data_IF_629522490174
#
_entry.id   IF_629522490174
#
_cell.length_a   1.000
_cell.length_b   1.000
_cell.length_c   1.000
_cell.angle_alpha   90.00
_cell.angle_beta   90.00
_cell.angle_gamma   90.00
#
_symmetry.space_group_name_H-M   'P 1'
#
loop_
_entity.id
_entity.type
_entity.pdbx_description
1 polymer ?
#
# COMPACT_ATOMS: atom_id res chain seq x y z
N UNK A 1 -13.08 -20.47 12.62
CA UNK A 1 -13.77 -19.14 12.22
C UNK A 1 -13.47 -18.90 10.69
N UNK A 2 -14.16 -18.45 9.74
CA UNK A 2 -14.36 -17.81 8.88
C UNK A 2 -13.48 -16.79 8.58
N UNK A 3 -12.37 -16.43 7.38
CA UNK A 3 -11.77 -15.25 7.44
C UNK A 3 -12.37 -14.43 7.25
N UNK A 4 -12.03 -13.37 8.10
CA UNK A 4 -12.70 -11.96 7.75
C UNK A 4 -13.02 -11.41 6.21
N UNK A 5 -14.23 -10.99 5.91
CA UNK A 5 -14.92 -10.40 4.59
C UNK A 5 -15.06 -9.37 4.46
N UNK A 6 -14.68 -8.22 3.96
CA UNK A 6 -14.66 -6.76 3.75
C UNK A 6 -15.82 -6.97 3.26
N UNK A 7 -16.92 -6.20 3.37
CA UNK A 7 -18.11 -5.49 2.46
C UNK A 7 -16.93 -4.42 1.39
N UNK A 8 -18.03 -4.14 0.14
CA UNK A 8 -17.25 -2.90 -0.64
C UNK A 8 -17.16 -1.88 -0.18
N UNK A 9 -18.28 -1.57 0.75
CA UNK A 9 -18.02 0.11 1.34
C UNK A 9 -17.26 -0.18 2.89
N UNK A 10 -16.70 -0.89 2.85
CA UNK A 10 -15.27 -1.61 4.55
C UNK A 10 -14.18 -1.13 3.64
N UNK A 11 -14.12 -1.76 2.02
CA UNK A 11 -12.72 -1.56 1.21
C UNK A 11 -12.61 -0.43 0.67
N UNK A 12 -13.90 -0.05 0.48
CA UNK A 12 -13.14 1.55 -0.14
C UNK A 12 -12.90 2.45 1.11
N UNK A 13 -13.51 2.15 1.94
CA UNK A 13 -12.90 2.72 3.46
C UNK A 13 -11.94 2.64 3.92
N UNK A 14 -11.26 1.68 4.14
CA UNK A 14 -9.63 0.91 3.90
C UNK A 14 -9.37 1.68 3.32
N UNK A 15 -9.04 1.21 1.76
CA UNK A 15 -8.53 2.08 0.93
C UNK A 15 -8.43 3.96 1.40
N UNK A 16 -8.99 4.15 1.79
CA UNK A 16 -9.03 5.89 1.74
C UNK A 16 -8.51 5.75 3.03
N UNK A 17 -8.50 5.22 3.98
CA UNK A 17 -7.41 5.61 5.60
C UNK A 17 -6.14 5.23 4.92
N UNK A 18 -5.88 3.62 4.06
CA UNK A 18 -4.77 3.57 3.84
C UNK A 18 -3.83 4.80 2.99
N UNK A 19 -4.73 5.01 2.15
CA UNK A 19 -4.08 6.64 1.66
C UNK A 19 -3.79 7.73 2.86
N UNK A 20 -4.60 7.72 3.53
CA UNK A 20 -4.23 9.08 4.54
C UNK A 20 -3.21 8.63 5.03
N UNK A 21 -2.79 7.29 5.57
CA UNK A 21 -1.96 6.75 6.16
C UNK A 21 -0.27 6.92 6.32
N UNK A 22 -0.46 6.48 4.42
CA UNK A 22 0.87 6.99 3.50
C UNK A 22 1.00 8.20 3.05
N UNK A 23 0.36 9.49 3.48
CA UNK A 23 0.19 10.24 3.41
C UNK A 23 0.86 11.19 4.93
N UNK A 24 0.80 10.48 5.70
CA UNK A 24 1.48 10.61 7.08
C UNK A 24 2.27 10.80 7.19
N UNK A 25 3.16 12.27 7.56
CA UNK A 25 4.90 12.94 7.60
C UNK A 25 5.74 11.78 7.70
N UNK A 26 5.25 11.25 8.80
CA UNK A 26 6.42 9.96 9.85
C UNK A 26 6.57 8.90 8.55
N UNK A 27 5.56 8.00 8.15
CA UNK A 27 5.10 7.17 7.79
C UNK A 27 6.03 7.22 6.15
N UNK A 28 6.11 8.45 5.36
CA UNK A 28 6.33 9.12 4.36
C UNK A 28 8.03 8.85 4.38
N UNK A 29 8.45 9.49 5.25
CA UNK A 29 9.74 9.74 5.95
C UNK A 29 10.27 8.48 5.79
N UNK A 30 9.67 7.34 6.27
CA UNK A 30 10.09 6.14 6.55
C UNK A 30 10.01 5.32 5.38
N UNK A 31 9.50 5.64 4.02
CA UNK A 31 9.21 4.97 2.97
C UNK A 31 10.30 5.74 2.11
N UNK A 32 10.54 6.79 2.56
CA UNK A 32 11.70 7.67 1.05
C UNK A 32 13.05 7.49 2.17
N UNK A 33 13.04 7.03 3.23
CA UNK A 33 14.21 6.51 3.70
C UNK A 33 14.85 5.20 2.84
N UNK A 34 13.58 4.02 3.21
CA UNK A 34 13.62 2.61 2.51
C UNK A 34 13.93 2.61 0.76
N UNK A 35 13.50 3.81 0.50
CA UNK A 35 13.75 3.62 -0.73
C UNK A 35 15.12 4.09 -1.05
N UNK A 36 15.66 4.97 -0.25
CA UNK A 36 17.13 4.99 -0.68
C UNK A 36 18.12 3.69 0.03
N UNK A 37 17.63 2.91 1.13
CA UNK A 37 18.19 2.00 1.32
C UNK A 37 18.93 1.03 0.46
N UNK A 38 17.44 0.82 -0.63
CA UNK A 38 16.98 -0.49 -1.34
C UNK A 38 17.97 0.12 -2.31
N UNK A 39 17.94 1.51 -2.94
CA UNK A 39 18.76 1.88 -4.24
C UNK A 39 20.28 2.20 -3.64
N UNK A 40 20.61 1.66 -2.54
CA UNK A 40 22.03 1.43 -2.12
C UNK A 40 22.39 -0.17 -2.32
N UNK A 41 21.42 -1.08 -2.79
CA UNK A 41 21.46 -2.49 -2.82
C UNK A 41 21.91 -3.02 -4.13
N UNK A 42 22.85 -4.18 -4.30
CA UNK A 42 23.07 -4.58 -5.94
C UNK A 42 22.00 -4.84 -6.58
N UNK A 43 20.44 -5.27 -6.18
CA UNK A 43 19.78 -5.18 -6.93
C UNK A 43 18.30 -4.41 -6.08
N UNK A 44 18.38 -3.35 -6.35
CA UNK A 44 17.27 -2.26 -6.01
C UNK A 44 15.86 -3.15 -6.05
N UNK A 45 16.03 -3.47 -7.09
CA UNK A 45 14.39 -4.33 -6.96
C UNK A 45 13.97 -5.28 -6.13
N UNK A 46 14.75 -6.06 -6.28
CA UNK A 46 14.58 -7.18 -4.92
C UNK A 46 14.54 -6.59 -3.90
N UNK A 47 15.58 -5.75 -3.51
CA UNK A 47 15.56 -5.40 -1.94
C UNK A 47 14.09 -4.59 -1.85
N UNK A 48 13.31 -3.88 -2.63
CA UNK A 48 12.23 -2.73 -2.18
C UNK A 48 11.46 -3.90 -2.26
N UNK A 49 11.17 -4.95 -3.32
CA UNK A 49 10.19 -6.34 -2.53
C UNK A 49 10.30 -7.03 -1.61
N UNK A 50 11.61 -6.81 -0.87
CA UNK A 50 11.43 -7.62 0.34
C UNK A 50 11.41 -6.68 1.64
N UNK A 51 11.80 -5.44 1.39
CA UNK A 51 11.89 -4.64 2.50
C UNK A 51 10.53 -3.62 2.45
N UNK A 52 9.93 -3.50 1.48
CA UNK A 52 8.62 -2.57 1.65
C UNK A 52 7.39 -3.37 1.98
N UNK A 53 7.31 -4.98 1.85
CA UNK A 53 6.28 -5.41 2.40
C UNK A 53 6.07 -5.54 4.39
N UNK A 54 7.01 -5.90 4.30
CA UNK A 54 7.10 -5.98 6.45
C UNK A 54 6.57 -4.20 6.63
N UNK A 55 7.14 -3.09 5.74
CA UNK A 55 6.75 -1.92 6.81
C UNK A 55 5.72 -1.43 6.06
N UNK A 56 4.94 -1.79 4.95
CA UNK A 56 3.77 -1.46 4.74
C UNK A 56 2.65 -2.01 5.76
N UNK A 57 2.67 -3.19 5.77
CA UNK A 57 1.78 -4.14 6.57
C UNK A 57 1.88 -3.58 8.02
N UNK A 58 2.98 -3.01 9.10
CA UNK A 58 3.75 -2.20 10.37
C UNK A 58 2.75 -0.75 10.06
N UNK A 59 2.67 -0.14 9.25
CA UNK A 59 1.24 0.88 9.09
C UNK A 59 0.26 0.53 8.67
N UNK A 60 -0.16 -0.15 8.19
CA UNK A 60 -1.87 -1.10 8.08
C UNK A 60 -2.23 -1.75 8.91
N UNK A 61 -1.74 -2.29 10.24
CA UNK A 61 -1.68 -3.39 10.97
C UNK A 61 -3.01 -3.12 11.68
N UNK A 62 -3.06 -1.78 12.49
CA UNK A 62 -4.16 -1.39 13.21
C UNK A 62 -5.14 -1.16 12.32
N UNK A 63 -5.03 -0.98 11.30
CA UNK A 63 -6.58 -0.52 10.71
C UNK A 63 -6.93 -1.97 10.04
N UNK A 64 -6.12 -3.56 9.90
CA UNK A 64 -6.74 -4.43 9.39
C UNK A 64 -7.05 -5.09 10.53
N UNK A 65 -6.34 -4.88 12.03
CA UNK A 65 -7.02 -5.11 13.15
C UNK A 65 -8.59 -4.82 13.29
N UNK A 66 -8.74 -3.79 12.83
CA UNK A 66 -9.74 -3.05 13.05
C UNK A 66 -10.96 -3.89 12.41
N UNK A 67 -10.59 -4.29 11.49
CA UNK A 67 -11.73 -5.12 10.34
C UNK A 67 -11.34 -6.15 10.54
N UNK A 68 -10.54 -6.89 11.31
CA UNK A 68 -10.76 -8.14 11.78
C UNK A 68 -9.56 -9.35 11.10
N UNK A 69 -8.68 -8.90 10.80
CA UNK A 69 -7.28 -9.63 10.08
C UNK A 69 -6.25 -9.56 10.90
N UNK A 70 -5.86 -10.12 11.16
CA UNK A 70 -4.68 -10.86 11.87
C UNK A 70 -3.54 -10.24 11.03
N UNK A 71 -2.32 -9.90 11.51
CA UNK A 71 -0.82 -9.69 10.96
C UNK A 71 -0.56 -10.68 9.94
N UNK A 72 -0.91 -11.58 9.99
CA UNK A 72 -0.62 -12.65 8.52
C UNK A 72 -1.96 -12.96 7.82
N UNK A 73 -3.06 -12.27 7.94
CA UNK A 73 -4.06 -11.78 7.25
C UNK A 73 -3.74 -10.78 6.45
N UNK A 74 -3.11 -9.94 6.91
CA UNK A 74 -3.15 -8.37 6.28
C UNK A 74 -3.11 -8.35 4.61
N UNK A 75 -2.66 -9.61 4.10
CA UNK A 75 -2.15 -9.78 2.67
C UNK A 75 -3.61 -10.31 2.45
N UNK A 76 -3.93 -11.08 2.84
CA UNK A 76 -5.41 -11.45 2.29
C UNK A 76 -6.56 -10.51 2.39
N UNK A 77 -6.61 -9.39 3.56
CA UNK A 77 -7.18 -8.02 3.22
C UNK A 77 -6.87 -7.45 2.34
N UNK A 78 -5.68 -7.15 1.63
CA UNK A 78 -5.04 -6.51 0.26
C UNK A 78 -5.67 -6.83 -0.72
N UNK A 79 -6.04 -8.20 -0.59
CA UNK A 79 -6.49 -8.99 -1.74
C UNK A 79 -8.13 -8.98 -1.72
N UNK A 80 -8.95 -9.02 -0.95
CA UNK A 80 -10.08 -8.96 -0.91
C UNK A 80 -10.52 -7.57 -1.26
N UNK A 81 -9.30 -6.36 -0.93
CA UNK A 81 -9.85 -4.50 -1.52
C UNK A 81 -9.79 -4.79 -2.71
N UNK A 82 -8.83 -5.46 -3.67
CA UNK A 82 -8.32 -5.94 -4.57
C UNK A 82 -9.49 -6.45 -5.68
N UNK A 83 -10.05 -7.57 -5.09
CA UNK A 83 -11.84 -8.33 -5.60
C UNK A 83 -12.79 -7.11 -5.96
N UNK A 84 -13.34 -6.43 -4.68
CA UNK A 84 -13.74 -5.44 -4.39
C UNK A 84 -13.58 -3.97 -5.54
N UNK A 85 -12.18 -3.85 -5.64
CA UNK A 85 -11.94 -2.92 -6.55
C UNK A 85 -11.86 -3.48 -8.42
N UNK A 86 -12.07 -4.74 -8.42
CA UNK A 86 -11.71 -5.26 -10.21
C UNK A 86 -13.87 -4.93 -10.35
N UNK A 87 -14.44 -4.22 -9.28
CA UNK A 87 -16.02 -4.32 -9.64
C UNK A 87 -16.14 -2.54 -9.37
N UNK A 88 -15.42 -1.82 -8.65
CA UNK A 88 -15.55 -0.44 -8.90
C UNK A 88 -14.06 0.51 -9.60
N UNK A 89 -14.40 0.95 -10.60
CA UNK A 89 -13.21 1.23 -11.02
C UNK A 89 -12.60 2.92 -10.54
N UNK A 90 -12.91 3.26 -9.49
CA UNK A 90 -12.71 4.28 -8.93
C UNK A 90 -11.61 3.71 -7.86
N UNK A 91 -12.45 2.59 -7.10
CA UNK A 91 -11.10 1.84 -6.20
C UNK A 91 -10.08 1.09 -7.27
N UNK A 92 -9.94 0.77 -8.28
CA UNK A 92 -9.35 0.31 -9.62
C UNK A 92 -7.86 0.78 -9.39
N UNK A 93 -8.18 2.07 -9.34
CA UNK A 93 -7.12 3.10 -9.97
C UNK A 93 -6.16 3.33 -8.37
N UNK A 94 -6.94 2.97 -7.14
CA UNK A 94 -6.43 3.36 -6.16
C UNK A 94 -5.36 2.10 -5.46
N UNK A 95 -5.99 0.95 -5.79
CA UNK A 95 -5.63 -0.27 -5.62
C UNK A 95 -4.31 -0.34 -6.38
N UNK A 96 -4.14 0.11 -7.62
CA UNK A 96 -2.79 0.31 -8.40
C UNK A 96 -2.00 0.82 -7.39
N UNK A 97 -2.11 2.03 -6.99
CA UNK A 97 -0.72 2.36 -6.01
C UNK A 97 -0.94 2.30 -4.70
N UNK A 98 -1.92 1.03 -4.02
CA UNK A 98 -1.65 0.54 -3.04
C UNK A 98 -0.58 -0.49 -3.50
N UNK A 99 -0.72 -1.32 -4.61
CA UNK A 99 0.38 -2.25 -4.82
C UNK A 99 1.99 -1.45 -5.26
N UNK A 100 1.69 -0.58 -5.80
CA UNK A 100 3.17 -0.03 -5.82
C UNK A 100 3.62 0.73 -5.01
N UNK A 101 2.55 1.09 -3.59
CA UNK A 101 3.67 1.08 -2.46
C UNK A 101 4.27 -0.36 -1.86
N UNK A 102 3.73 -1.04 -2.03
CA UNK A 102 4.44 -2.41 -1.53
C UNK A 102 5.82 -2.79 -2.52
N UNK A 103 5.48 -2.24 -3.66
CA UNK A 103 7.38 -2.39 -4.64
C UNK A 103 7.99 -1.35 -4.38
N UNK A 104 7.76 -0.22 -3.81
CA UNK A 104 8.59 0.93 -2.89
C UNK A 104 8.30 1.86 -4.13
N UNK A 105 6.98 2.49 -4.52
CA UNK A 105 7.05 3.45 -5.58
C UNK A 105 5.59 4.24 -4.81
N UNK A 106 5.98 4.82 -3.82
CA UNK A 106 4.89 5.81 -2.74
C UNK A 106 4.27 6.47 -3.68
N UNK A 107 2.64 6.53 -3.52
CA UNK A 107 2.12 7.95 -4.41
C UNK A 107 2.16 8.79 -3.59
N UNK A 108 2.94 10.09 -4.38
CA UNK A 108 3.00 11.15 -4.53
C UNK A 108 1.38 11.82 -3.66
N UNK A 109 2.08 12.54 -2.69
CA UNK A 109 0.40 13.65 -2.10
C UNK A 109 -0.04 14.04 -3.81
N UNK A 110 -0.99 14.50 -3.55
CA UNK A 110 -1.91 14.78 -4.59
C UNK A 110 -1.47 16.13 -5.65
N UNK A 111 -0.21 16.42 -4.69
CA UNK A 111 0.00 18.08 -5.11
C UNK A 111 1.79 17.64 -6.23
N UNK A 112 1.99 16.17 -6.34
CA UNK A 112 3.33 16.21 -7.14
C UNK A 112 2.89 15.58 -8.08
N UNK A 113 2.13 15.62 -9.22
CA UNK A 113 1.81 15.04 -10.12
C UNK A 113 2.69 16.07 -11.54
N UNK A 114 4.42 15.63 -11.30
CA UNK A 114 5.10 16.40 -12.87
C UNK A 114 6.00 16.09 -12.11
N UNK A 115 7.02 14.97 -13.40
CA UNK A 115 8.11 14.38 -13.48
C UNK A 115 7.75 12.85 -12.74
N UNK A 116 7.34 12.03 -13.86
CA UNK A 116 7.72 10.59 -14.06
C UNK A 116 7.55 10.69 -15.58
N UNK A 117 7.43 11.49 -16.72
CA UNK A 117 8.09 11.03 -17.83
C UNK A 117 9.46 10.59 -18.01
N UNK A 118 9.93 9.73 -19.06
CA UNK A 118 11.61 9.28 -19.24
C UNK A 118 11.83 7.97 -18.69
N UNK A 119 11.52 7.32 -18.95
CA UNK A 119 12.02 6.42 -19.40
C UNK A 119 12.70 6.41 -20.85
N UNK A 120 13.66 6.85 -21.25
CA UNK A 120 14.42 7.08 -22.85
C UNK A 120 15.02 5.31 -23.78
#
# INVERSE_FOLDING_TARGET
MAPPQLTPEQAKSALTEIFSRFQKEENRARFEALVKECEAEENPMVAKMQKFPPVVNEVLKDLMESLGFQENELMMGVMQIQMHAAKDPEMASKVGILMQAFTGNIPAPAAATEEAEMCD
#
